data_IF_537980658271
#
_entry.id   IF_537980658271
#
_cell.length_a   1.000
_cell.length_b   1.000
_cell.length_c   1.000
_cell.angle_alpha   90.00
_cell.angle_beta   90.00
_cell.angle_gamma   90.00
#
_symmetry.space_group_name_H-M   'P 1'
#
loop_
_entity.id
_entity.type
_entity.pdbx_description
1 polymer ?
#
# COMPACT_ATOMS: atom_id res chain seq x y z
N UNK A 1 14.25 11.79 0.23
CA UNK A 1 13.71 13.78 0.47
C UNK A 1 12.22 13.25 1.74
N UNK A 2 12.55 14.13 2.42
CA UNK A 2 11.31 14.08 2.98
C UNK A 2 9.59 14.73 2.95
N UNK A 3 8.91 14.36 2.49
CA UNK A 3 7.15 14.47 1.89
C UNK A 3 6.21 15.42 3.27
N UNK A 4 7.29 16.05 3.87
CA UNK A 4 6.34 16.78 4.93
C UNK A 4 6.09 15.64 5.86
N UNK A 5 5.90 16.22 7.26
CA UNK A 5 5.47 15.17 8.93
C UNK A 5 6.82 14.22 8.82
N UNK A 6 8.10 14.38 8.20
CA UNK A 6 9.13 14.07 8.37
C UNK A 6 8.97 12.15 8.22
N UNK A 7 7.97 12.10 6.81
CA UNK A 7 7.71 11.01 6.30
C UNK A 7 8.56 11.16 5.10
N UNK A 8 9.76 9.91 5.22
CA UNK A 8 10.40 9.94 4.10
C UNK A 8 9.90 9.42 2.36
N UNK A 9 10.20 9.62 1.56
CA UNK A 9 9.88 9.05 0.04
C UNK A 9 10.64 7.85 -0.09
N UNK A 10 9.64 7.50 -0.40
CA UNK A 10 10.36 5.47 -1.08
C UNK A 10 10.99 5.49 -2.46
N UNK A 11 12.30 4.93 -2.29
CA UNK A 11 13.51 5.12 -3.13
C UNK A 11 12.70 4.55 -4.41
N UNK A 12 12.95 5.11 -5.70
CA UNK A 12 12.26 4.39 -6.89
C UNK A 12 12.29 2.64 -7.52
N UNK A 13 13.79 2.52 -6.64
CA UNK A 13 14.04 1.25 -6.89
C UNK A 13 12.96 0.35 -6.22
N UNK A 14 12.44 0.47 -5.15
CA UNK A 14 11.59 0.19 -4.26
C UNK A 14 10.36 -0.05 -4.62
N UNK A 15 9.99 1.04 -4.95
CA UNK A 15 8.39 1.21 -5.75
C UNK A 15 8.49 0.53 -6.82
N UNK A 16 9.48 0.35 -7.47
CA UNK A 16 9.76 -0.53 -8.80
C UNK A 16 9.04 -2.19 -8.54
N UNK A 17 10.09 -2.17 -7.61
CA UNK A 17 10.28 -3.76 -6.67
C UNK A 17 8.52 -3.94 -6.75
N UNK A 18 8.06 -3.39 -5.44
CA UNK A 18 7.23 -3.42 -5.00
C UNK A 18 5.87 -3.95 -6.19
N UNK A 19 5.92 -2.51 -7.35
CA UNK A 19 4.96 -2.59 -8.27
C UNK A 19 5.06 -3.85 -9.46
N UNK A 20 6.26 -4.41 -9.77
CA UNK A 20 6.58 -5.65 -10.23
C UNK A 20 5.86 -6.82 -9.70
N UNK A 21 6.13 -6.90 -8.31
CA UNK A 21 5.49 -8.22 -7.24
C UNK A 21 4.52 -8.31 -7.20
N UNK A 22 3.95 -7.38 -7.27
CA UNK A 22 2.16 -7.00 -7.28
C UNK A 22 1.56 -7.52 -8.73
N UNK A 23 1.92 -7.22 -9.46
CA UNK A 23 1.32 -7.62 -10.84
C UNK A 23 2.05 -8.84 -11.35
N UNK A 24 3.15 -9.32 -10.70
CA UNK A 24 3.56 -10.55 -11.43
C UNK A 24 3.10 -11.67 -11.99
N UNK A 25 1.73 -11.90 -11.64
CA UNK A 25 0.85 -12.95 -11.39
C UNK A 25 -0.12 -11.89 -12.65
N UNK A 26 -0.10 -11.22 -13.37
CA UNK A 26 -0.76 -10.45 -14.34
C UNK A 26 -1.68 -9.27 -13.97
N UNK A 27 -2.60 -8.92 -14.77
CA UNK A 27 -3.47 -7.65 -14.53
C UNK A 27 -4.29 -7.60 -13.39
N UNK A 28 -4.69 -6.37 -12.65
CA UNK A 28 -5.03 -6.14 -11.21
C UNK A 28 -5.98 -5.31 -11.43
N UNK A 29 -6.94 -5.39 -11.34
CA UNK A 29 -8.17 -4.65 -11.03
C UNK A 29 -8.81 -3.85 -9.81
N UNK A 30 -8.73 -4.31 -9.02
CA UNK A 30 -8.93 -3.28 -7.61
C UNK A 30 -8.24 -3.79 -6.57
N UNK A 31 -7.59 -2.39 -6.31
CA UNK A 31 -5.89 -2.00 -5.83
C UNK A 31 -5.94 -1.66 -4.88
N UNK A 32 -5.65 -1.70 -3.42
CA UNK A 32 -5.69 -1.43 -1.99
C UNK A 32 -4.24 -0.77 -2.09
N UNK A 33 -4.00 1.08 -1.75
CA UNK A 33 -2.59 1.13 -1.51
C UNK A 33 -2.65 1.65 0.28
N UNK A 34 -2.21 1.36 0.94
CA UNK A 34 -2.10 2.12 2.51
C UNK A 34 -0.81 2.95 2.35
N UNK A 35 -1.19 3.95 3.20
CA UNK A 35 -0.15 5.10 2.78
C UNK A 35 0.22 5.71 1.66
N UNK A 36 -0.82 6.83 1.44
CA UNK A 36 -0.34 7.30 -0.13
C UNK A 36 0.52 8.22 -0.33
N UNK A 37 0.90 8.89 1.06
CA UNK A 37 2.10 9.70 0.92
C UNK A 37 2.30 10.66 0.42
N UNK A 38 3.02 11.02 -1.12
CA UNK A 38 3.02 12.37 -1.73
C UNK A 38 2.27 11.48 -2.44
N UNK A 39 1.53 10.44 -2.95
CA UNK A 39 1.08 9.91 -4.23
C UNK A 39 1.51 9.91 -5.53
N UNK A 40 2.95 9.62 -5.12
CA UNK A 40 3.90 9.30 -6.50
C UNK A 40 3.71 7.47 -6.50
N UNK A 41 3.59 6.68 -5.49
CA UNK A 41 3.12 4.99 -6.05
C UNK A 41 1.97 5.20 -6.38
N UNK A 42 1.05 5.70 -5.72
CA UNK A 42 -0.87 6.23 -6.38
C UNK A 42 -0.57 6.32 -7.65
N UNK A 43 0.58 7.24 -8.48
CA UNK A 43 0.12 7.66 -9.29
C UNK A 43 0.61 6.82 -10.47
N UNK A 44 1.77 5.68 -9.92
CA UNK A 44 2.01 4.76 -10.70
C UNK A 44 1.36 3.13 -10.84
N UNK A 45 0.14 3.46 -9.96
CA UNK A 45 -0.66 2.23 -9.71
C UNK A 45 -1.97 2.57 -10.53
N UNK A 46 -1.99 3.72 -10.37
CA UNK A 46 -3.61 4.46 -11.14
C UNK A 46 -2.90 4.13 -13.16
N UNK A 47 -2.00 4.15 -13.23
CA UNK A 47 -1.74 3.86 -14.84
C UNK A 47 -1.60 2.37 -15.52
N UNK A 48 -1.30 1.72 -14.18
CA UNK A 48 -0.85 0.03 -14.60
C UNK A 48 -2.53 -0.73 -14.00
N UNK A 49 -3.24 -0.49 -13.20
CA UNK A 49 -4.74 -1.08 -12.88
C UNK A 49 -6.00 -0.72 -13.67
N UNK A 50 -7.26 -0.38 -12.83
CA UNK A 50 -8.26 -0.43 -13.34
C UNK A 50 -8.82 0.98 -12.35
N UNK A 51 -8.65 0.26 -11.52
CA UNK A 51 -9.33 1.35 -9.61
C UNK A 51 -7.93 1.59 -8.81
N UNK A 52 -8.03 2.51 -8.06
CA UNK A 52 -6.89 2.51 -7.13
C UNK A 52 -7.16 3.13 -5.37
N UNK A 53 -7.98 2.58 -4.31
CA UNK A 53 -8.38 3.08 -3.35
C UNK A 53 -6.92 2.93 -2.00
N UNK A 54 -6.61 4.39 -2.08
CA UNK A 54 -5.87 4.48 -1.05
C UNK A 54 -5.94 5.03 0.08
N UNK A 55 -5.16 4.53 0.88
CA UNK A 55 -5.93 5.56 2.51
C UNK A 55 -4.36 6.07 3.02
N UNK A 56 -4.68 7.37 3.95
CA UNK A 56 -3.23 8.19 4.94
C UNK A 56 -4.32 8.40 5.98
N UNK A 57 -3.30 8.37 6.73
CA UNK A 57 -3.65 8.78 8.09
C UNK A 57 -3.46 10.00 8.43
N UNK A 58 -2.97 10.67 7.50
CA UNK A 58 -2.27 11.86 7.30
C UNK A 58 -3.01 13.07 6.66
N UNK A 59 -3.69 13.27 7.44
CA UNK A 59 -5.01 14.71 6.29
C UNK A 59 -4.25 15.35 5.71
N UNK A 60 -2.86 16.25 5.93
CA UNK A 60 -2.15 17.11 5.00
C UNK A 60 -1.65 16.45 4.08
N UNK A 61 -1.26 14.95 3.98
CA UNK A 61 -0.22 14.46 3.43
C UNK A 61 -1.81 13.71 1.92
N UNK A 62 -2.39 13.42 2.83
CA UNK A 62 -3.96 12.79 1.57
C UNK A 62 -4.38 14.52 0.62
N UNK A 63 -4.39 15.67 1.20
CA UNK A 63 -4.72 16.74 0.42
C UNK A 63 -3.28 17.08 -0.15
N UNK A 64 -2.45 17.01 -0.28
CA UNK A 64 -1.51 17.31 -1.13
C UNK A 64 -1.32 16.29 -2.41
N UNK A 65 -1.56 14.85 -2.10
CA UNK A 65 -1.50 13.68 -3.11
C UNK A 65 -2.79 13.89 -3.46
N UNK A 66 -4.19 14.37 -3.22
CA UNK A 66 -5.31 14.67 -4.62
C UNK A 66 -4.94 16.00 -4.96
N UNK A 67 -4.57 16.80 -4.54
CA UNK A 67 -4.13 17.57 -5.95
C UNK A 67 -3.38 17.65 -7.21
N UNK A 68 -2.29 16.26 -6.64
CA UNK A 68 -1.38 16.08 -7.55
C UNK A 68 -2.33 15.14 -8.13
N UNK A 69 -2.81 13.98 -7.79
CA UNK A 69 -3.58 13.05 -8.46
C UNK A 69 -4.34 13.79 -9.80
N UNK A 70 -4.94 14.83 -9.31
CA UNK A 70 -6.04 15.98 -10.16
C UNK A 70 -5.53 16.35 -11.23
N UNK A 71 -4.32 17.03 -10.45
CA UNK A 71 -3.25 18.15 -11.66
C UNK A 71 -2.58 16.72 -12.75
N UNK A 72 -2.70 15.39 -13.11
CA UNK A 72 -2.63 14.63 -13.46
C UNK A 72 -3.29 13.72 -14.10
N UNK A 73 -4.37 14.45 -13.80
CA UNK A 73 -5.97 13.91 -14.18
C UNK A 73 -5.82 12.40 -14.18
N UNK A 74 -5.44 11.55 -13.42
CA UNK A 74 -5.99 10.23 -12.56
C UNK A 74 -7.40 10.31 -12.10
N UNK A 75 -8.30 9.83 -12.54
CA UNK A 75 -9.51 10.23 -12.47
C UNK A 75 -10.10 8.59 -11.40
N UNK A 76 -9.23 7.25 -11.64
CA UNK A 76 -9.32 6.06 -10.69
C UNK A 76 -9.00 6.23 -9.71
N UNK A 77 -8.72 7.02 -9.13
CA UNK A 77 -8.24 6.44 -7.21
C UNK A 77 -9.13 7.25 -6.94
N UNK A 78 -9.02 6.52 -5.56
CA UNK A 78 -10.04 6.72 -4.66
C UNK A 78 -9.58 6.87 -3.10
N UNK A 79 -9.22 8.08 -2.81
CA UNK A 79 -8.94 8.40 -1.15
C UNK A 79 -9.48 8.20 -0.24
N UNK A 80 -8.88 8.21 1.02
CA UNK A 80 -9.71 7.76 2.25
C UNK A 80 -9.03 8.20 3.52
N UNK A 81 -9.45 9.55 4.25
CA UNK A 81 -8.38 9.68 5.27
C UNK A 81 -8.92 8.31 6.81
N UNK A 82 -7.77 7.76 6.47
CA UNK A 82 -8.23 6.91 7.99
C UNK A 82 -7.27 6.03 8.24
N UNK A 83 -7.28 4.82 9.21
CA UNK A 83 -6.00 4.01 9.70
C UNK A 83 -6.24 2.65 8.88
N UNK A 84 -4.94 2.67 8.06
CA UNK A 84 -4.36 1.81 6.95
C UNK A 84 -4.39 0.60 7.46
N UNK A 85 -3.81 0.33 8.69
CA UNK A 85 -3.82 -1.22 9.16
C UNK A 85 -5.37 -1.82 9.23
N UNK A 86 -6.20 -0.77 9.36
CA UNK A 86 -7.90 -1.10 8.95
C UNK A 86 -8.21 -1.74 7.62
N UNK A 87 -7.24 -0.83 6.86
CA UNK A 87 -7.77 -0.76 5.19
C UNK A 87 -8.64 -0.50 4.79
N UNK A 88 -9.79 -0.44 3.74
CA UNK A 88 -10.66 -0.51 3.39
C UNK A 88 -11.97 -1.17 2.88
N UNK A 89 -12.68 -1.81 3.83
CA UNK A 89 -13.08 -3.43 3.62
C UNK A 89 -14.78 -3.30 2.52
N UNK A 90 -15.04 -1.87 3.03
CA UNK A 90 -16.39 -1.29 2.55
C UNK A 90 -16.02 -1.34 0.75
N UNK A 91 -15.02 -0.91 0.41
CA UNK A 91 -14.47 -0.87 -0.93
C UNK A 91 -13.65 -2.52 -1.28
N UNK A 92 -13.48 -3.51 -0.69
CA UNK A 92 -12.79 -4.72 -0.83
C UNK A 92 -14.15 -6.13 -1.11
N UNK A 93 -13.53 -7.24 -1.40
CA UNK A 93 -12.19 -7.23 -1.83
C UNK A 93 -11.39 -7.00 -2.65
N UNK A 94 -9.89 -7.18 -2.86
CA UNK A 94 -8.98 -6.21 -3.64
C UNK A 94 -8.11 -7.67 -4.49
N UNK A 95 -8.39 -7.89 -5.45
CA UNK A 95 -6.70 -8.31 -5.86
C UNK A 95 -5.58 -7.94 -5.71
N UNK A 96 -4.91 -7.15 -5.34
CA UNK A 96 -3.79 -6.38 -4.55
C UNK A 96 -3.90 -5.63 -3.72
N UNK A 97 -3.22 -5.60 -2.80
CA UNK A 97 -3.02 -4.73 -1.68
C UNK A 97 -1.09 -4.10 -1.60
N UNK A 98 -0.93 -2.96 -1.66
CA UNK A 98 0.27 -2.48 -1.39
C UNK A 98 0.58 -2.08 -0.11
N UNK A 99 1.10 -2.26 0.91
CA UNK A 99 2.15 -1.39 1.75
C UNK A 99 3.15 -0.35 1.94
N UNK A 100 3.12 1.16 1.88
CA UNK A 100 4.20 1.33 1.89
C UNK A 100 4.68 1.95 3.25
N UNK A 101 3.69 1.81 4.91
CA UNK A 101 4.07 1.22 5.78
C UNK A 101 4.66 -0.05 6.53
N UNK A 102 5.63 0.07 7.27
CA UNK A 102 5.83 -1.45 7.90
C UNK A 102 5.13 -1.94 9.07
N UNK A 103 4.27 -2.82 9.82
CA UNK A 103 3.85 -2.99 10.78
C UNK A 103 4.75 -4.27 11.44
N UNK A 104 4.63 -4.27 12.58
CA UNK A 104 5.69 -5.45 13.44
C UNK A 104 5.39 -6.56 12.87
N UNK A 105 3.78 -7.14 12.89
CA UNK A 105 3.48 -8.20 12.26
C UNK A 105 2.09 -7.62 11.42
N UNK A 106 2.17 -8.63 10.44
CA UNK A 106 0.93 -8.51 9.46
C UNK A 106 -0.71 -8.60 9.94
N UNK A 107 -1.12 -7.11 9.14
CA UNK A 107 -2.49 -7.13 9.64
C UNK A 107 -3.51 -8.48 9.30
N UNK A 108 -3.93 -8.99 9.91
CA UNK A 108 -5.25 -9.78 9.47
C UNK A 108 -6.18 -9.03 8.60
N UNK A 109 -7.03 -7.78 9.28
CA UNK A 109 -7.79 -7.04 8.54
C UNK A 109 -6.78 -7.01 6.72
N UNK A 110 -5.65 -6.85 6.85
CA UNK A 110 -5.36 -6.40 5.12
C UNK A 110 -5.62 -7.82 4.87
N UNK A 111 -5.11 -9.03 5.03
CA UNK A 111 -5.38 -10.33 4.63
C UNK A 111 -6.85 -10.40 4.10
N UNK A 112 -7.94 -10.25 5.06
CA UNK A 112 -9.15 -10.62 5.14
C UNK A 112 -9.66 -10.43 3.96
N UNK A 113 -9.59 -8.92 3.52
CA UNK A 113 -9.71 -8.16 2.52
C UNK A 113 -8.60 -8.28 0.91
N UNK A 114 -7.94 -9.38 0.77
CA UNK A 114 -7.52 -10.47 -0.15
C UNK A 114 -8.87 -11.07 -0.81
N UNK A 115 -8.93 -10.97 -1.92
CA UNK A 115 -9.73 -11.85 -3.31
C UNK A 115 -8.98 -13.04 -2.82
N UNK A 116 -9.90 -14.19 -3.53
CA UNK A 116 -8.96 -15.50 -3.11
C UNK A 116 -7.98 -15.57 -4.85
N UNK A 117 -6.97 -15.76 -4.78
CA UNK A 117 -5.46 -15.44 -5.97
C UNK A 117 -5.50 -13.66 -5.83
N UNK A 118 -5.48 -13.51 -4.90
CA UNK A 118 -4.77 -11.26 -4.81
C UNK A 118 -3.74 -12.02 -3.98
N UNK A 119 -2.72 -10.50 -3.76
CA UNK A 119 -1.42 -10.79 -3.14
C UNK A 119 -1.50 -9.68 -2.39
N UNK A 120 -0.84 -9.70 -1.53
CA UNK A 120 -0.06 -8.44 -1.03
C UNK A 120 1.23 -8.31 -0.10
N UNK A 121 1.26 -7.17 -0.83
CA UNK A 121 3.08 -7.19 -0.87
C UNK A 121 2.87 -6.05 0.44
N UNK A 122 4.11 -6.11 1.23
CA UNK A 122 3.95 -5.49 2.19
C UNK A 122 5.63 -5.80 2.90
N UNK A 123 6.04 -4.48 3.74
CA UNK A 123 6.90 -4.29 4.24
C UNK A 123 6.76 -4.85 5.83
N UNK A 124 7.53 -6.05 6.52
CA UNK A 124 7.31 -6.19 8.38
C UNK A 124 8.56 -6.16 8.64
N UNK A 125 8.44 -6.21 9.81
CA UNK A 125 9.61 -6.00 10.81
C UNK A 125 9.12 -4.51 11.94
N UNK A 126 10.48 -4.60 12.85
CA UNK A 126 10.08 -3.53 13.88
C UNK A 126 10.90 -2.30 13.86
N UNK A 127 10.65 -1.08 13.38
CA UNK A 127 11.62 0.12 13.03
C UNK A 127 12.91 -0.52 14.25
N UNK A 128 13.67 0.11 13.65
CA UNK A 128 15.21 0.36 13.56
C UNK A 128 15.64 -0.89 14.32
N UNK A 129 15.03 -2.32 13.34
CA UNK A 129 15.25 -3.92 13.47
C UNK A 129 15.46 -4.30 11.84
N UNK A 130 15.51 -5.15 11.85
CA UNK A 130 15.78 -5.53 10.44
C UNK A 130 14.60 -6.02 9.65
N UNK A 131 13.39 -4.88 8.85
CA UNK A 131 12.46 -5.36 8.02
C UNK A 131 12.86 -6.10 6.92
N UNK A 132 11.65 -6.94 6.17
CA UNK A 132 11.79 -7.74 5.14
C UNK A 132 10.66 -6.89 4.29
N UNK A 133 10.59 -6.96 3.31
CA UNK A 133 9.35 -7.38 1.86
C UNK A 133 9.24 -8.49 1.93
N UNK A 134 7.67 -8.59 2.30
CA UNK A 134 6.55 -9.72 1.94
C UNK A 134 5.97 -9.70 0.75
N UNK A 135 5.67 -10.94 0.66
CA UNK A 135 4.45 -11.34 -0.66
C UNK A 135 3.74 -12.61 0.24
N UNK A 136 2.54 -12.19 0.63
CA UNK A 136 1.26 -13.01 0.67
C UNK A 136 0.16 -13.62 -0.07
N UNK A 137 0.11 -14.46 -0.86
CA UNK A 137 -1.06 -15.19 -1.60
C UNK A 137 -2.37 -15.46 -1.26
N UNK A 138 -3.10 -15.19 -1.42
CA UNK A 138 -4.60 -16.04 -0.86
C UNK A 138 -4.53 -16.83 -1.80
N UNK A 139 -5.04 -18.22 -1.09
CA UNK A 139 -5.63 -18.96 -1.98
C UNK A 139 -7.43 -19.59 -1.00
N UNK A 140 -7.96 -20.39 -1.66
CA UNK A 140 -9.16 -20.86 -1.36
C UNK A 140 -8.83 -21.82 0.62
N UNK A 141 -7.17 -22.31 0.69
CA UNK A 141 -7.31 -23.00 1.56
C UNK A 141 -6.71 -21.96 2.40
N UNK A 142 -5.95 -20.93 2.64
CA UNK A 142 -5.41 -20.44 3.16
C UNK A 142 -4.44 -19.31 2.84
N UNK A 143 -2.74 -19.33 3.09
CA UNK A 143 -2.25 -18.28 2.62
C UNK A 143 -0.74 -18.73 2.38
N UNK A 144 -0.23 -18.20 1.40
CA UNK A 144 1.62 -18.65 1.17
C UNK A 144 2.05 -17.28 1.30
N UNK A 145 2.98 -17.49 2.08
CA UNK A 145 4.18 -16.64 2.90
C UNK A 145 5.71 -16.06 1.91
N UNK A 146 5.65 -15.26 1.82
CA UNK A 146 7.10 -15.16 1.14
C UNK A 146 8.12 -14.21 1.53
N UNK A 147 9.30 -13.92 1.83
CA UNK A 147 9.83 -13.76 2.18
C UNK A 147 11.03 -13.01 0.81
N UNK A 148 11.04 -11.99 0.42
CA UNK A 148 11.33 -11.20 -0.68
C UNK A 148 12.92 -10.83 -0.32
N UNK A 149 13.44 -9.56 0.12
CA UNK A 149 14.17 -9.07 0.64
C UNK A 149 14.38 -8.02 1.93
N UNK A 150 15.79 -7.68 2.54
CA UNK A 150 15.48 -6.92 3.26
C UNK A 150 15.34 -5.44 2.53
N UNK A 151 14.20 -4.43 3.49
CA UNK A 151 13.90 -3.13 3.05
C UNK A 151 14.24 -1.77 4.46
N UNK A 152 13.56 -1.28 4.21
CA UNK A 152 13.86 0.01 5.47
C UNK A 152 12.19 1.24 4.78
N UNK A 153 11.63 1.08 5.65
CA UNK A 153 10.03 1.81 5.69
C UNK A 153 9.69 2.33 6.86
N UNK A 154 8.85 3.25 6.71
CA UNK A 154 8.08 3.93 8.23
C UNK A 154 7.35 3.00 8.72
N UNK A 155 7.21 3.14 9.82
CA UNK A 155 6.34 2.20 10.53
C UNK A 155 5.08 2.23 10.06
N UNK A 156 4.22 1.63 10.46
CA UNK A 156 2.93 1.52 10.42
C UNK A 156 2.02 1.99 11.90
N UNK A 157 1.50 3.47 11.78
CA UNK A 157 1.25 3.54 12.86
C UNK A 157 -0.24 3.80 13.18
N UNK A 158 -0.96 3.34 14.05
CA UNK A 158 -2.96 2.94 14.19
C UNK A 158 -3.27 4.88 14.13
N UNK A 159 -4.03 4.60 14.11
CA UNK A 159 -5.10 6.05 13.92
C UNK A 159 -5.15 7.03 13.03
N UNK A 160 -5.86 8.07 13.36
CA UNK A 160 -5.53 9.38 11.96
C UNK A 160 -4.87 10.67 12.57
N UNK A 161 -4.32 11.32 11.77
CA UNK A 161 -3.48 12.90 12.53
C UNK A 161 -5.11 13.72 11.76
N UNK A 162 -5.40 15.09 11.89
CA UNK A 162 -6.12 15.70 10.94
C UNK A 162 -5.07 16.54 10.45
#
# INVERSE_FOLDING_TARGET
>A
LPIGFQQPLSQPYIVARMTELLLALGPRERVLEVGTGSGYQTAILAQLVDRVFSVERIRPLQEKARQRLRHLKLHNVHLRHADGGMGWPQRGPFDAILSAAAPEVVPQELLDQLAVGGRLVIPVGKQGQQQSLYVYDRHEDGFDEQCIEPVMFVPMVGGVVA
#
